data_IF_386531442305
#
_entry.id   IF_386531442305
#
_cell.length_a   1.000
_cell.length_b   1.000
_cell.length_c   1.000
_cell.angle_alpha   90.00
_cell.angle_beta   90.00
_cell.angle_gamma   90.00
#
_symmetry.space_group_name_H-M   'P 1'
#
loop_
_entity.id
_entity.type
_entity.pdbx_description
1 polymer ?
#
# COMPACT_ATOMS: atom_id res chain seq x y z
N UNK A 1 25.54 0.68 3.05
CA UNK A 1 23.92 0.51 2.61
C UNK A 1 23.33 1.27 3.78
N UNK A 2 22.57 2.56 3.63
CA UNK A 2 22.44 3.27 4.63
C UNK A 2 21.19 2.89 5.64
N UNK A 3 20.89 2.96 6.63
CA UNK A 3 19.90 2.36 7.43
C UNK A 3 18.24 2.52 7.09
N UNK A 4 18.25 4.09 6.77
CA UNK A 4 16.81 3.84 6.17
C UNK A 4 16.78 2.99 4.88
N UNK A 5 17.16 2.75 3.75
CA UNK A 5 16.74 2.40 2.89
C UNK A 5 16.83 0.86 2.99
N UNK A 6 17.75 0.28 4.31
CA UNK A 6 17.99 -1.18 4.13
C UNK A 6 16.47 -1.41 5.05
N UNK A 7 15.59 -1.14 5.46
CA UNK A 7 14.60 -1.10 6.76
C UNK A 7 13.43 -0.73 5.85
N UNK A 8 13.66 -0.12 4.12
CA UNK A 8 12.44 -0.25 3.20
C UNK A 8 12.52 -1.60 2.52
N UNK A 9 14.04 -2.27 2.25
CA UNK A 9 14.12 -3.03 1.24
C UNK A 9 13.90 -4.10 1.92
N UNK A 10 12.80 -4.40 2.54
CA UNK A 10 12.40 -5.41 3.47
C UNK A 10 10.97 -6.66 2.45
N UNK A 11 11.20 -7.56 3.42
CA UNK A 11 9.96 -8.54 2.80
C UNK A 11 8.51 -7.63 3.02
N UNK A 12 7.42 -7.57 1.58
CA UNK A 12 6.05 -6.74 1.90
C UNK A 12 6.33 -5.07 1.77
N UNK A 13 5.12 -4.85 1.82
CA UNK A 13 4.82 -3.30 1.82
C UNK A 13 5.38 -2.69 3.06
N UNK A 14 6.47 -1.60 3.05
CA UNK A 14 7.18 -0.66 4.26
C UNK A 14 5.99 0.03 4.26
N UNK A 15 5.94 1.01 5.40
CA UNK A 15 5.26 2.12 6.10
C UNK A 15 6.24 3.39 6.38
N UNK A 16 6.08 4.80 5.97
CA UNK A 16 6.90 5.70 6.41
C UNK A 16 5.87 6.34 6.78
N UNK A 17 5.68 6.58 8.50
CA UNK A 17 4.66 7.51 8.68
C UNK A 17 4.93 8.74 9.34
N UNK A 18 4.31 10.01 8.46
CA UNK A 18 4.59 11.01 8.44
C UNK A 18 4.22 12.56 9.58
N UNK A 19 5.17 12.53 10.34
CA UNK A 19 4.48 13.42 11.21
C UNK A 19 4.49 15.40 10.74
N UNK A 20 3.39 16.01 11.04
CA UNK A 20 3.28 16.84 10.09
C UNK A 20 2.05 17.71 10.61
N UNK A 21 2.54 19.02 11.51
CA UNK A 21 0.93 19.92 11.67
C UNK A 21 0.59 20.50 11.33
N UNK A 22 0.96 20.60 10.03
CA UNK A 22 -0.02 21.92 8.38
C UNK A 22 0.87 21.54 7.47
N UNK A 23 -0.43 21.05 6.30
CA UNK A 23 -0.45 21.52 4.81
C UNK A 23 -0.83 22.30 4.20
N UNK A 24 0.15 23.44 3.38
CA UNK A 24 0.04 24.21 2.17
C UNK A 24 -1.94 23.91 1.71
N UNK A 25 -1.92 22.74 1.19
CA UNK A 25 -3.05 22.68 0.62
C UNK A 25 -4.17 22.59 1.35
N UNK A 26 -3.88 21.92 2.49
CA UNK A 26 -5.04 21.27 3.72
C UNK A 26 -4.88 22.55 4.98
N UNK A 27 -4.26 23.55 5.20
CA UNK A 27 -4.38 24.38 6.20
C UNK A 27 -3.48 23.05 7.79
N UNK A 28 -4.44 23.96 8.68
CA UNK A 28 -3.49 23.03 10.26
C UNK A 28 -4.56 21.59 9.90
N UNK A 29 -3.57 20.70 10.24
CA UNK A 29 -3.77 19.06 10.37
C UNK A 29 -4.13 18.47 12.07
N UNK A 30 -2.90 19.14 13.04
CA UNK A 30 -2.81 18.72 13.68
C UNK A 30 -1.86 19.60 14.38
N UNK A 31 -2.30 21.06 15.02
CA UNK A 31 -1.33 22.04 15.46
C UNK A 31 -0.65 21.49 16.59
N UNK A 32 -1.09 20.87 17.84
CA UNK A 32 -1.04 20.41 18.80
C UNK A 32 0.44 18.89 18.87
N UNK A 33 0.22 18.45 17.69
CA UNK A 33 1.37 17.41 17.38
C UNK A 33 2.58 17.10 18.44
N UNK A 34 2.48 15.94 19.30
CA UNK A 34 4.08 16.04 19.93
C UNK A 34 4.88 14.74 19.02
N UNK A 35 5.78 15.51 18.11
CA UNK A 35 6.78 14.46 17.43
C UNK A 35 7.72 13.19 18.04
N UNK A 36 8.00 13.29 19.72
CA UNK A 36 8.37 12.32 20.23
C UNK A 36 7.16 11.28 20.50
N UNK A 37 6.25 12.07 21.18
CA UNK A 37 5.02 11.06 21.02
C UNK A 37 4.44 10.22 19.86
N UNK A 38 4.23 10.94 18.98
CA UNK A 38 3.90 9.92 17.57
C UNK A 38 5.02 9.06 17.44
N UNK A 39 6.18 9.91 17.03
CA UNK A 39 6.94 9.26 16.78
C UNK A 39 7.18 7.79 17.33
N UNK A 40 7.21 7.70 18.73
CA UNK A 40 7.06 6.35 19.76
C UNK A 40 5.80 5.58 19.52
N UNK A 41 4.55 6.31 18.91
CA UNK A 41 3.48 5.72 18.60
C UNK A 41 3.57 5.00 17.19
N UNK A 42 3.90 5.72 16.44
CA UNK A 42 4.12 4.90 14.86
C UNK A 42 5.12 3.50 15.06
N UNK A 43 6.07 3.93 15.54
CA UNK A 43 7.08 2.61 15.98
C UNK A 43 6.26 1.15 16.45
N UNK A 44 5.10 1.62 17.66
CA UNK A 44 4.25 0.46 17.97
C UNK A 44 3.47 0.32 17.18
N UNK A 45 2.90 0.87 16.67
CA UNK A 45 1.97 -0.01 15.37
C UNK A 45 2.56 -0.21 13.86
N UNK A 46 3.82 -0.46 14.33
CA UNK A 46 4.43 -1.14 12.66
C UNK A 46 5.14 -0.27 11.90
N UNK A 47 5.34 1.33 12.01
CA UNK A 47 6.30 1.59 11.06
C UNK A 47 7.33 1.37 10.77
N UNK A 48 7.85 1.59 9.64
CA UNK A 48 9.03 1.02 9.24
C UNK A 48 10.22 2.32 9.54
N UNK A 49 9.96 3.32 9.10
CA UNK A 49 10.23 4.48 9.27
C UNK A 49 9.37 5.66 9.39
N UNK A 50 9.92 6.85 10.35
CA UNK A 50 9.10 8.20 10.24
C UNK A 50 9.53 9.30 9.83
N UNK A 51 8.62 9.81 9.31
CA UNK A 51 9.07 11.09 8.44
C UNK A 51 8.73 12.17 9.22
N UNK A 52 9.90 13.09 9.90
CA UNK A 52 9.54 14.71 10.74
C UNK A 52 9.52 15.75 9.29
N UNK A 53 8.93 16.46 9.27
CA UNK A 53 8.75 17.94 8.82
C UNK A 53 9.32 19.07 9.37
N UNK A 54 10.11 19.26 9.03
CA UNK A 54 11.32 19.96 10.18
C UNK A 54 11.08 21.78 9.14
N UNK A 55 10.31 21.91 8.58
CA UNK A 55 10.34 23.43 7.59
C UNK A 55 8.63 23.94 8.22
N UNK A 56 9.06 25.36 8.82
CA UNK A 56 8.27 26.06 8.88
C UNK A 56 6.91 26.15 8.13
N UNK A 57 6.75 25.88 6.70
CA UNK A 57 5.75 26.10 6.52
C UNK A 57 5.23 25.10 6.43
N UNK A 58 5.63 23.55 7.09
CA UNK A 58 4.64 22.82 7.71
C UNK A 58 3.89 22.93 9.40
N UNK A 59 4.35 23.92 10.04
CA UNK A 59 4.47 24.09 11.31
C UNK A 59 5.88 22.92 12.22
N UNK A 60 6.97 23.02 11.39
CA UNK A 60 7.87 21.98 11.65
C UNK A 60 9.16 22.40 12.08
N UNK A 61 9.98 21.96 12.70
CA UNK A 61 11.40 22.41 12.92
C UNK A 61 12.32 21.64 13.21
N UNK A 62 13.63 22.05 12.80
CA UNK A 62 14.58 20.89 13.29
C UNK A 62 14.43 20.40 14.80
N UNK A 63 14.27 21.25 16.18
CA UNK A 63 14.29 20.33 17.30
C UNK A 63 12.92 19.11 17.43
N UNK A 64 12.40 19.23 16.52
CA UNK A 64 10.67 18.02 16.24
C UNK A 64 11.63 16.99 15.70
N UNK A 65 12.63 16.72 14.90
CA UNK A 65 13.80 15.83 14.66
C UNK A 65 14.31 15.30 15.76
N UNK A 66 15.40 16.13 16.42
CA UNK A 66 15.59 15.55 17.94
C UNK A 66 14.68 14.68 18.52
N UNK A 67 13.24 15.37 18.99
CA UNK A 67 12.63 15.30 20.14
C UNK A 67 12.13 13.89 19.59
N UNK A 68 12.03 13.70 17.74
CA UNK A 68 11.30 12.08 17.22
C UNK A 68 12.66 10.90 17.98
N UNK A 69 13.91 11.22 17.59
CA UNK A 69 15.43 10.74 18.02
C UNK A 69 15.47 10.27 19.05
N UNK A 70 14.81 10.93 19.97
CA UNK A 70 15.17 10.53 21.63
C UNK A 70 13.86 9.92 21.82
N UNK A 71 13.00 9.53 21.16
CA UNK A 71 11.68 9.06 21.40
C UNK A 71 11.78 7.86 20.76
N UNK A 72 12.21 7.70 19.75
CA UNK A 72 11.73 6.24 18.79
C UNK A 72 13.32 5.55 18.26
N UNK A 73 13.38 4.20 17.80
CA UNK A 73 14.36 3.96 17.44
C UNK A 73 14.22 3.84 15.76
N UNK A 74 13.49 3.67 15.26
CA UNK A 74 13.01 4.05 14.34
C UNK A 74 14.09 4.87 13.62
N UNK A 75 14.08 4.26 11.36
CA UNK A 75 15.15 5.33 10.73
C UNK A 75 14.33 6.27 10.56
N UNK A 76 14.80 7.46 10.63
CA UNK A 76 14.06 8.91 10.67
C UNK A 76 14.58 9.53 9.51
N UNK A 77 13.66 9.91 8.57
CA UNK A 77 13.35 11.04 7.73
C UNK A 77 12.97 12.11 7.78
N UNK A 78 14.44 13.09 7.52
CA UNK A 78 14.15 14.79 7.64
C UNK A 78 13.48 15.43 5.82
N UNK A 79 12.25 15.70 6.35
CA UNK A 79 10.84 16.30 5.42
C UNK A 79 11.24 17.85 4.84
N UNK A 80 12.40 18.17 4.32
CA UNK A 80 11.99 19.97 4.01
C UNK A 80 12.46 20.15 2.85
N UNK A 81 13.49 21.28 2.63
CA UNK A 81 13.27 22.42 1.04
C UNK A 81 15.23 22.10 1.42
N UNK A 82 16.33 21.29 1.21
CA UNK A 82 17.29 21.18 1.38
C UNK A 82 17.86 21.31 -0.33
N UNK A 83 19.31 22.57 0.09
CA UNK A 83 19.96 23.34 -0.82
C UNK A 83 21.23 23.03 -0.45
N UNK A 84 21.56 22.98 0.61
CA UNK A 84 23.21 23.58 1.21
C UNK A 84 23.75 21.97 2.47
N UNK A 85 24.95 21.77 1.63
CA UNK A 85 25.70 20.85 2.69
C UNK A 85 25.56 21.51 4.38
N UNK A 86 25.68 22.73 4.98
CA UNK A 86 25.79 22.61 6.06
C UNK A 86 24.10 22.25 6.71
N UNK A 87 22.68 22.23 5.88
CA UNK A 87 21.87 21.84 6.32
C UNK A 87 21.99 20.19 6.65
N UNK A 88 22.33 19.24 6.03
CA UNK A 88 22.42 18.04 5.70
C UNK A 88 23.52 17.60 6.91
N UNK A 89 24.34 18.39 8.00
CA UNK A 89 25.06 17.91 8.41
C UNK A 89 24.43 18.31 9.78
N UNK A 90 23.50 19.55 9.73
CA UNK A 90 22.71 19.91 10.93
C UNK A 90 21.81 18.51 11.30
N UNK A 91 21.22 18.37 9.77
CA UNK A 91 19.98 17.15 10.02
C UNK A 91 20.45 15.83 10.85
N UNK A 92 21.93 15.37 10.07
CA UNK A 92 22.69 14.36 10.18
C UNK A 92 22.70 14.31 12.57
N UNK A 93 23.25 15.30 12.75
CA UNK A 93 23.84 15.60 14.07
C UNK A 93 22.61 15.91 14.86
N UNK A 94 21.05 15.90 14.64
CA UNK A 94 19.97 15.79 15.35
C UNK A 94 19.47 14.81 15.06
N UNK A 95 19.89 13.44 13.88
CA UNK A 95 19.75 12.01 14.59
C UNK A 95 18.35 12.12 13.15
N UNK A 96 18.68 12.22 12.28
CA UNK A 96 18.13 11.82 10.82
C UNK A 96 19.35 10.69 10.32
N UNK A 97 18.11 9.93 9.96
CA UNK A 97 18.98 8.50 8.82
C UNK A 97 19.08 8.66 7.47
N UNK A 98 17.99 9.89 7.57
CA UNK A 98 17.72 10.38 5.73
C UNK A 98 17.60 11.61 5.38
N UNK A 99 17.21 12.23 4.59
CA UNK A 99 16.95 13.36 3.71
C UNK A 99 15.97 13.09 2.93
N UNK A 100 15.27 14.88 2.80
CA UNK A 100 14.60 14.59 1.11
C UNK A 100 15.28 15.33 0.36
N UNK A 101 15.78 15.00 -1.14
CA UNK A 101 16.12 15.78 -1.85
C UNK A 101 14.99 16.29 -3.04
N UNK A 102 14.64 17.16 -4.10
CA UNK A 102 13.58 17.53 -4.97
C UNK A 102 14.04 17.82 -6.20
N UNK A 103 14.13 16.82 -6.76
CA UNK A 103 14.63 16.86 -8.39
C UNK A 103 13.82 17.91 -8.95
N UNK A 104 13.01 18.64 -8.73
CA UNK A 104 11.70 19.88 -8.97
C UNK A 104 12.86 21.23 -8.86
N UNK A 105 13.80 21.30 -7.62
CA UNK A 105 13.66 22.44 -7.05
C UNK A 105 15.55 22.26 -7.22
N UNK A 106 16.70 21.17 -7.29
CA UNK A 106 17.59 21.44 -7.96
C UNK A 106 17.92 20.98 -9.09
N UNK A 107 19.15 21.75 -9.31
CA UNK A 107 19.97 21.04 -11.00
C UNK A 107 20.58 20.32 -10.50
N UNK A 108 21.23 18.80 -11.91
CA UNK A 108 22.13 17.85 -11.47
C UNK A 108 23.25 18.20 -10.76
N UNK A 109 23.88 19.04 -10.88
CA UNK A 109 25.04 19.63 -10.54
C UNK A 109 24.68 19.33 -8.84
N UNK A 110 24.19 20.54 -8.02
CA UNK A 110 23.36 20.64 -6.92
C UNK A 110 22.56 19.44 -6.43
N UNK A 111 22.16 18.07 -7.03
CA UNK A 111 21.56 16.82 -7.06
C UNK A 111 22.45 16.73 -6.91
N UNK A 112 23.68 16.19 -7.37
CA UNK A 112 25.11 15.24 -6.87
C UNK A 112 25.46 15.64 -6.11
N UNK A 113 26.24 17.04 -5.69
CA UNK A 113 26.69 17.46 -4.56
C UNK A 113 25.98 17.06 -3.21
N UNK A 114 24.43 17.50 -3.57
CA UNK A 114 24.16 17.14 -1.91
C UNK A 114 24.02 15.12 -1.78
N UNK A 115 23.79 14.26 -2.84
CA UNK A 115 23.97 12.94 -2.93
C UNK A 115 25.19 12.94 -2.50
N UNK A 116 26.25 13.21 -3.06
CA UNK A 116 27.70 13.32 -2.46
C UNK A 116 27.53 13.40 -1.04
N UNK A 117 27.23 14.13 -0.49
CA UNK A 117 27.53 15.13 0.76
C UNK A 117 26.42 14.23 1.91
N UNK A 118 25.54 13.90 1.48
CA UNK A 118 24.57 12.60 2.23
C UNK A 118 25.62 11.00 2.70
N UNK A 119 25.72 10.47 0.97
CA UNK A 119 26.64 9.51 1.59
C UNK A 119 27.64 9.77 2.60
N UNK A 120 28.47 10.98 2.53
CA UNK A 120 30.01 11.27 3.20
C UNK A 120 29.32 11.59 4.79
N UNK A 121 28.20 11.76 5.33
CA UNK A 121 28.05 11.96 6.38
C UNK A 121 26.96 10.40 7.00
N UNK A 122 27.02 9.58 6.27
CA UNK A 122 26.16 8.48 6.21
C UNK A 122 24.84 8.58 6.38
N UNK A 123 23.89 9.25 5.54
CA UNK A 123 22.29 9.89 5.37
C UNK A 123 21.93 9.17 4.13
N UNK A 124 20.84 8.09 3.80
CA UNK A 124 20.02 8.21 2.94
C UNK A 124 19.13 9.01 2.21
N UNK A 125 19.26 9.45 0.75
CA UNK A 125 18.65 10.00 0.33
C UNK A 125 16.94 9.86 -0.57
N UNK A 126 15.85 10.44 0.19
CA UNK A 126 15.06 9.81 -0.86
C UNK A 126 14.74 10.99 -1.81
N UNK A 127 15.12 10.81 -3.15
CA UNK A 127 14.95 12.01 -4.13
C UNK A 127 13.24 12.00 -4.77
N UNK A 128 12.65 12.62 -4.26
CA UNK A 128 11.18 12.87 -5.21
C UNK A 128 11.20 13.66 -6.27
N UNK A 129 10.28 12.80 -7.10
CA UNK A 129 10.15 12.97 -8.55
C UNK A 129 8.60 12.73 -8.63
N UNK A 130 7.96 13.83 -9.69
CA UNK A 130 6.33 13.77 -10.04
C UNK A 130 6.02 13.72 -11.31
N UNK A 131 7.44 13.43 -11.65
CA UNK A 131 6.90 13.00 -13.89
C UNK A 131 7.77 12.23 -14.36
N UNK A 132 7.38 11.97 -15.26
CA UNK A 132 8.63 10.82 -15.84
C UNK A 132 9.80 11.21 -16.35
N UNK A 133 10.63 12.90 -16.52
CA UNK A 133 11.53 13.10 -16.37
C UNK A 133 12.20 13.91 -15.10
N UNK A 134 11.45 13.89 -14.17
CA UNK A 134 12.45 13.91 -12.67
C UNK A 134 12.41 12.57 -12.18
N UNK A 135 11.92 11.32 -12.97
CA UNK A 135 12.04 9.81 -12.71
C UNK A 135 13.13 9.73 -13.25
N UNK A 136 12.95 9.90 -14.87
CA UNK A 136 14.57 9.45 -15.62
C UNK A 136 15.22 10.35 -15.04
N UNK A 137 15.79 11.39 -14.33
CA UNK A 137 16.81 12.26 -13.40
C UNK A 137 17.14 11.35 -12.75
N UNK A 138 16.46 11.11 -11.51
CA UNK A 138 16.47 10.28 -10.21
C UNK A 138 17.48 9.16 -10.77
N UNK A 139 17.16 8.71 -11.83
CA UNK A 139 17.72 6.76 -12.04
C UNK A 139 19.33 7.15 -12.81
N UNK A 140 19.13 8.48 -13.78
CA UNK A 140 20.67 9.15 -14.54
C UNK A 140 22.02 9.58 -12.84
N UNK A 141 21.03 9.74 -11.79
CA UNK A 141 22.28 10.58 -10.95
C UNK A 141 21.80 9.31 -9.82
N UNK A 142 21.94 7.87 -10.28
CA UNK A 142 22.13 6.84 -9.43
C UNK A 142 21.19 7.16 -7.71
N UNK A 143 20.36 7.60 -8.12
CA UNK A 143 19.02 7.92 -6.68
C UNK A 143 19.18 6.42 -6.58
N UNK A 144 19.55 6.12 -5.13
CA UNK A 144 18.75 4.77 -4.56
C UNK A 144 17.57 4.82 -3.75
N UNK A 145 17.09 5.65 -3.43
CA UNK A 145 15.53 5.40 -2.41
C UNK A 145 14.77 6.96 -3.31
N UNK A 146 13.83 6.64 -4.65
CA UNK A 146 13.04 7.03 -5.08
C UNK A 146 11.66 7.38 -4.95
N UNK A 147 11.24 8.29 -4.45
CA UNK A 147 9.58 8.55 -3.85
C UNK A 147 9.46 9.44 -5.21
N UNK A 148 7.83 8.70 -5.44
CA UNK A 148 6.63 9.27 -6.58
C UNK A 148 5.72 9.74 -5.81
N UNK A 149 5.52 11.18 -5.83
CA UNK A 149 4.66 11.90 -5.28
C UNK A 149 3.17 12.25 -6.37
N UNK A 150 2.38 11.90 -5.98
CA UNK A 150 0.63 11.91 -6.21
C UNK A 150 0.80 13.26 -6.58
N UNK A 151 1.12 14.10 -5.61
CA UNK A 151 0.59 15.40 -5.26
C UNK A 151 1.22 16.05 -6.57
N UNK A 152 0.94 17.00 -7.44
CA UNK A 152 1.54 17.80 -8.02
C UNK A 152 1.75 19.29 -6.93
N UNK A 153 3.02 19.53 -6.79
CA UNK A 153 3.55 20.80 -6.06
C UNK A 153 3.40 22.25 -6.31
N UNK A 154 2.83 22.45 -7.47
CA UNK A 154 2.46 23.39 -8.40
C UNK A 154 0.52 24.04 -8.56
N UNK A 155 0.13 22.79 -8.25
CA UNK A 155 -1.45 22.86 -8.24
C UNK A 155 -2.04 22.78 -7.60
N UNK A 156 -1.35 21.61 -6.38
CA UNK A 156 -1.61 20.55 -5.00
C UNK A 156 -2.99 19.18 -5.42
N UNK A 157 -3.01 19.43 -6.95
CA UNK A 157 -4.13 18.56 -7.28
C UNK A 157 -3.23 16.93 -7.20
N UNK A 158 -4.15 15.92 -7.25
CA UNK A 158 -3.66 14.34 -6.64
C UNK A 158 -4.08 13.38 -8.02
N UNK A 159 -3.01 13.35 -8.80
CA UNK A 159 -3.18 12.06 -9.28
C UNK A 159 -2.48 10.66 -9.30
N UNK A 160 -3.31 9.69 -8.36
CA UNK A 160 -2.89 8.73 -8.22
C UNK A 160 -2.41 7.33 -9.39
N UNK A 161 -3.05 7.58 -10.23
CA UNK A 161 -3.16 6.81 -11.98
C UNK A 161 -1.80 7.71 -12.41
N UNK A 162 -1.30 8.44 -12.56
CA UNK A 162 0.21 9.16 -12.79
C UNK A 162 0.94 8.87 -11.88
N UNK A 163 0.69 8.91 -10.66
CA UNK A 163 1.91 8.20 -10.05
C UNK A 163 2.19 6.30 -9.87
N UNK A 164 1.24 5.91 -10.24
CA UNK A 164 1.22 4.57 -10.30
C UNK A 164 2.01 3.88 -11.72
N UNK A 165 1.54 4.40 -13.08
CA UNK A 165 2.33 4.19 -14.05
C UNK A 165 3.93 4.84 -13.57
N UNK A 166 3.92 6.02 -13.14
CA UNK A 166 5.59 6.04 -12.79
C UNK A 166 6.40 5.44 -11.89
N UNK A 167 5.56 4.63 -10.50
CA UNK A 167 6.05 3.48 -9.87
C UNK A 167 6.35 2.51 -10.91
N UNK A 168 5.38 1.89 -11.72
CA UNK A 168 5.52 1.04 -12.73
C UNK A 168 6.99 0.95 -13.35
N UNK A 169 6.91 2.26 -13.94
CA UNK A 169 8.30 2.35 -15.04
C UNK A 169 9.71 2.68 -14.15
N UNK A 170 9.63 2.52 -12.82
CA UNK A 170 10.53 2.90 -11.86
C UNK A 170 11.71 1.53 -12.07
N UNK A 171 12.92 1.62 -12.31
CA UNK A 171 14.16 0.18 -11.99
C UNK A 171 13.60 -0.27 -10.81
N UNK A 172 13.45 -2.38 -11.03
CA UNK A 172 13.49 -2.92 -9.76
C UNK A 172 14.51 -3.00 -9.10
N UNK A 173 15.83 -2.22 -9.18
CA UNK A 173 17.31 -2.10 -8.77
C UNK A 173 16.74 -1.08 -7.67
N UNK A 174 15.73 -0.18 -7.40
CA UNK A 174 16.09 0.42 -6.85
C UNK A 174 14.59 0.68 -5.76
N UNK A 175 14.91 1.35 -4.24
CA UNK A 175 13.56 1.56 -3.37
C UNK A 175 12.88 2.06 -3.78
N UNK A 176 11.46 2.19 -4.30
CA UNK A 176 10.58 2.78 -4.65
C UNK A 176 9.65 3.35 -3.87
N UNK A 177 9.07 4.45 -3.36
CA UNK A 177 8.04 4.97 -2.06
C UNK A 177 7.51 5.98 -2.78
N UNK A 178 5.52 5.04 -2.63
CA UNK A 178 4.76 5.90 -3.04
C UNK A 178 4.07 7.09 -2.37
N UNK A 179 3.99 8.40 -2.77
CA UNK A 179 3.67 9.07 -1.64
C UNK A 179 2.78 10.21 -1.80
N UNK A 180 1.45 10.60 -0.84
CA UNK A 180 0.61 11.14 -1.29
C UNK A 180 -0.90 10.38 -1.44
N UNK A 181 -1.86 10.83 -1.34
CA UNK A 181 -3.32 10.17 -1.12
C UNK A 181 -3.29 8.90 -0.95
N UNK A 182 -2.86 7.91 0.22
CA UNK A 182 -2.94 7.15 0.90
C UNK A 182 -3.86 7.19 1.98
N UNK A 183 -4.80 6.74 1.64
CA UNK A 183 -6.32 6.97 2.52
C UNK A 183 -6.81 5.36 3.28
N UNK A 184 -6.90 4.49 2.41
CA UNK A 184 -7.17 3.17 2.80
C UNK A 184 -6.24 1.53 2.39
N UNK A 185 -6.70 1.00 2.58
CA UNK A 185 -5.38 -0.30 2.53
C UNK A 185 -5.71 -0.78 0.91
N UNK A 186 -6.44 -0.46 0.30
CA UNK A 186 -6.45 -0.66 -0.85
C UNK A 186 -5.14 0.13 -1.59
N UNK A 187 -5.36 1.39 -1.18
CA UNK A 187 -4.24 2.40 -1.99
C UNK A 187 -2.82 1.84 -1.62
N UNK A 188 -2.35 1.23 -0.52
CA UNK A 188 -1.35 0.90 -0.65
C UNK A 188 -0.97 -0.16 -0.86
N UNK A 189 -2.00 -1.15 -0.78
CA UNK A 189 -1.97 -2.38 -1.69
C UNK A 189 -1.80 -2.29 -3.73
N UNK A 190 -2.41 -1.70 -3.74
CA UNK A 190 -2.43 -0.84 -4.80
C UNK A 190 -0.94 -0.30 -5.32
N UNK A 191 -0.57 0.27 -4.76
CA UNK A 191 1.10 0.68 -4.61
C UNK A 191 2.21 -0.41 -4.96
N UNK A 192 1.96 -1.46 -4.08
CA UNK A 192 2.53 -2.25 -3.59
C UNK A 192 2.83 -2.87 -5.08
N UNK A 193 1.23 -3.35 -5.69
CA UNK A 193 1.31 -4.22 -6.88
C UNK A 193 1.65 -3.61 -8.11
N UNK A 194 1.63 -2.33 -8.01
CA UNK A 194 2.52 -1.27 -8.55
C UNK A 194 4.31 -1.67 -8.65
N UNK A 195 4.70 -1.86 -7.94
CA UNK A 195 6.17 -2.11 -7.64
C UNK A 195 6.76 -1.21 -6.75
N UNK A 196 6.00 -0.59 -5.65
CA UNK A 196 6.22 0.59 -4.57
C UNK A 196 6.99 -0.81 -3.51
N UNK A 197 8.06 -0.49 -2.76
CA UNK A 197 8.50 -1.00 -1.65
C UNK A 197 7.88 -0.55 -0.69
N UNK A 198 7.52 1.17 0.00
CA UNK A 198 7.25 1.63 0.50
C UNK A 198 5.91 3.02 0.13
N UNK A 199 5.08 2.95 1.28
CA UNK A 199 4.43 3.86 0.76
C UNK A 199 4.36 4.92 2.52
N UNK A 200 4.52 6.32 1.98
CA UNK A 200 4.64 7.46 2.95
C UNK A 200 3.44 7.90 3.29
N UNK A 201 2.76 7.87 4.21
CA UNK A 201 1.45 8.75 4.88
C UNK A 201 1.27 9.52 5.70
N UNK A 202 1.29 10.87 5.80
CA UNK A 202 1.03 11.88 6.39
C UNK A 202 -0.15 12.52 6.88
N UNK A 203 -0.84 13.40 5.56
CA UNK A 203 -2.35 13.66 6.24
C UNK A 203 -3.21 13.30 6.78
N UNK A 204 -3.70 11.64 6.17
CA UNK A 204 -4.32 10.93 6.31
C UNK A 204 -4.21 10.15 7.86
N UNK A 205 -3.11 10.06 8.88
CA UNK A 205 -2.35 9.67 9.64
C UNK A 205 -2.84 10.70 11.04
N UNK A 206 -2.13 12.30 10.58
CA UNK A 206 -2.74 13.55 11.21
C UNK A 206 -4.33 13.88 10.92
N UNK A 207 -5.11 13.39 10.44
CA UNK A 207 -6.13 14.22 10.31
C UNK A 207 -7.41 12.62 11.48
N UNK A 208 -6.95 11.56 11.27
CA UNK A 208 -7.15 10.48 12.17
C UNK A 208 -7.66 10.77 13.52
N UNK A 209 -8.45 10.40 14.50
CA UNK A 209 -8.41 10.47 15.73
C UNK A 209 -7.07 9.96 17.02
N UNK A 210 -6.72 8.78 16.09
CA UNK A 210 -6.11 7.69 16.83
C UNK A 210 -5.06 7.90 15.43
N UNK A 211 -4.06 8.28 15.01
CA UNK A 211 -3.12 8.13 14.20
C UNK A 211 -2.31 6.65 14.25
N UNK A 212 -2.02 6.62 15.19
CA UNK A 212 -0.92 4.93 15.74
C UNK A 212 -2.35 3.98 15.03
N UNK A 213 -3.28 3.95 15.70
CA UNK A 213 -4.59 2.91 15.19
C UNK A 213 -5.01 2.95 13.57
N UNK A 214 -4.92 4.25 12.96
CA UNK A 214 -4.86 4.55 11.69
C UNK A 214 -3.75 3.91 10.51
N UNK A 215 -2.41 4.29 11.26
CA UNK A 215 -1.73 3.72 10.68
C UNK A 215 -1.48 1.86 10.58
N UNK A 216 -1.84 1.28 11.65
CA UNK A 216 -2.01 -0.34 11.82
C UNK A 216 -3.39 -0.69 10.86
N UNK A 217 -4.46 -0.17 11.08
CA UNK A 217 -4.90 -0.23 9.86
C UNK A 217 -4.48 -0.04 8.09
N UNK A 218 -3.92 0.59 8.22
CA UNK A 218 -3.77 0.99 6.56
C UNK A 218 -2.51 -0.07 6.16
N UNK A 219 -1.53 -0.60 7.04
CA UNK A 219 -0.72 -1.34 6.89
C UNK A 219 -1.24 -3.04 7.16
N UNK A 220 -2.87 -2.89 7.91
CA UNK A 220 -3.01 -4.69 8.22
C UNK A 220 -3.25 -5.66 6.67
N UNK A 221 -2.78 -6.81 7.53
CA UNK A 221 -2.66 -8.16 6.00
C UNK A 221 -2.82 -9.13 7.42
N UNK A 222 -4.08 -10.08 6.47
CA UNK A 222 -4.41 -9.90 4.73
C UNK A 222 -5.61 -8.89 4.47
N UNK A 223 -5.54 -8.60 3.36
CA UNK A 223 -6.55 -7.83 2.49
C UNK A 223 -7.99 -9.21 2.76
N UNK A 224 -9.07 -7.76 2.47
CA UNK A 224 -10.33 -8.92 2.71
C UNK A 224 -10.90 -8.80 1.30
N UNK A 225 -10.88 -9.43 0.47
CA UNK A 225 -11.76 -9.63 -0.71
C UNK A 225 -13.03 -10.50 -0.66
N UNK A 226 -14.58 -9.79 -0.74
CA UNK A 226 -15.41 -10.09 -0.94
C UNK A 226 -16.06 -10.37 -2.41
N UNK A 227 -15.93 -11.70 -3.13
CA UNK A 227 -15.95 -12.13 -4.11
C UNK A 227 -17.53 -12.66 -4.75
N UNK A 228 -18.38 -12.47 -5.85
CA UNK A 228 -19.20 -12.84 -6.54
C UNK A 228 -20.44 -12.13 -6.46
N UNK A 229 -19.96 -10.60 -6.01
CA UNK A 229 -21.10 -9.26 -6.11
C UNK A 229 -21.40 -9.20 -7.23
N UNK A 230 -22.82 -8.84 -7.21
CA UNK A 230 -23.98 -8.49 -8.42
C UNK A 230 -25.01 -7.71 -8.25
N UNK A 231 -24.87 -6.89 -7.18
CA UNK A 231 -25.65 -6.00 -7.37
C UNK A 231 -24.90 -4.62 -6.03
N UNK A 232 -25.18 -3.42 -6.65
CA UNK A 232 -24.44 -2.17 -5.85
C UNK A 232 -24.99 -2.30 -4.12
N UNK A 233 -25.82 -2.85 -3.90
CA UNK A 233 -26.01 -2.77 -2.19
C UNK A 233 -25.37 -3.58 -1.96
N UNK A 234 -24.70 -4.76 -1.95
CA UNK A 234 -23.84 -6.01 -1.95
C UNK A 234 -22.18 -5.32 -2.11
N UNK A 235 -21.95 -4.46 -2.90
CA UNK A 235 -20.89 -3.57 -2.98
C UNK A 235 -20.52 -2.46 -1.53
N UNK A 236 -22.05 -1.71 -1.48
CA UNK A 236 -22.20 -0.88 -0.47
C UNK A 236 -21.97 -1.38 0.71
N UNK A 237 -22.76 -2.78 0.70
CA UNK A 237 -22.25 -3.35 2.42
C UNK A 237 -20.75 -4.10 2.55
N UNK A 238 -20.47 -4.66 1.74
CA UNK A 238 -18.42 -4.97 1.65
C UNK A 238 -17.59 -3.80 1.89
N UNK A 239 -17.81 -2.24 1.27
CA UNK A 239 -16.87 -1.24 1.39
C UNK A 239 -17.66 -1.24 3.47
N UNK A 240 -18.72 -0.97 3.75
CA UNK A 240 -19.25 -0.08 4.68
C UNK A 240 -18.18 -1.70 5.99
N UNK A 241 -18.37 -2.76 5.89
CA UNK A 241 -17.57 -3.79 6.40
C UNK A 241 -16.04 -3.54 6.27
N UNK A 242 -16.11 -2.49 5.72
CA UNK A 242 -14.19 -2.59 5.15
C UNK A 242 -13.49 -3.54 4.70
N UNK A 243 -14.39 -4.37 3.69
CA UNK A 243 -13.22 -4.98 1.93
C UNK A 243 -12.44 -4.24 1.65
N UNK A 244 -11.18 -4.52 1.30
CA UNK A 244 -10.59 -3.78 0.41
C UNK A 244 -10.44 -4.20 -1.18
N UNK A 245 -11.20 -5.74 -1.57
CA UNK A 245 -10.92 -5.79 -3.28
C UNK A 245 -12.46 -6.60 -3.23
N UNK A 246 -13.31 -5.42 -4.00
CA UNK A 246 -14.36 -6.31 -4.68
C UNK A 246 -14.31 -7.32 -5.54
N UNK A 247 -15.25 -8.41 -5.89
CA UNK A 247 -14.75 -9.34 -6.98
C UNK A 247 -15.99 -9.58 -7.86
N UNK A 248 -16.10 -9.72 -9.13
CA UNK A 248 -17.28 -9.75 -10.06
C UNK A 248 -16.72 -11.25 -10.70
N UNK A 249 -17.47 -11.55 -10.62
CA UNK A 249 -17.21 -13.21 -11.39
C UNK A 249 -17.93 -12.69 -13.04
N UNK A 250 -17.46 -13.40 -13.92
CA UNK A 250 -17.86 -12.54 -15.64
C UNK A 250 -17.89 -14.14 -16.21
N UNK A 251 -17.46 -15.02 -15.82
CA UNK A 251 -17.41 -16.31 -15.97
C UNK A 251 -18.73 -16.86 -16.99
N UNK A 252 -19.11 -17.04 -17.91
CA UNK A 252 -20.34 -17.46 -18.10
C UNK A 252 -21.35 -18.63 -17.19
N UNK A 253 -20.88 -19.44 -16.97
CA UNK A 253 -21.54 -20.65 -16.40
C UNK A 253 -21.46 -20.86 -15.00
N UNK A 254 -22.05 -19.86 -14.50
CA UNK A 254 -22.69 -19.74 -13.06
C UNK A 254 -23.49 -18.99 -12.40
N UNK A 255 -23.94 -19.21 -11.76
CA UNK A 255 -25.18 -18.30 -11.11
C UNK A 255 -24.89 -17.14 -10.36
N UNK A 256 -23.31 -16.74 -10.31
CA UNK A 256 -22.68 -15.80 -9.64
C UNK A 256 -22.66 -14.73 -10.61
N UNK A 257 -22.71 -14.44 -12.02
CA UNK A 257 -22.03 -14.02 -12.97
C UNK A 257 -23.17 -12.50 -12.60
N UNK A 258 -21.44 -11.66 -12.64
CA UNK A 258 -22.01 -10.33 -12.61
C UNK A 258 -22.52 -9.96 -13.83
N UNK A 259 -23.46 -8.77 -14.10
CA UNK A 259 -23.62 -7.95 -15.12
C UNK A 259 -22.28 -7.41 -16.03
N UNK A 260 -21.50 -6.97 -15.11
CA UNK A 260 -20.49 -6.60 -15.38
C UNK A 260 -19.36 -6.02 -14.31
N UNK A 261 -18.60 -5.32 -13.88
CA UNK A 261 -17.83 -4.83 -12.81
C UNK A 261 -18.35 -3.47 -13.15
N UNK A 262 -18.87 -3.61 -11.25
CA UNK A 262 -20.08 -2.45 -11.15
C UNK A 262 -18.76 -1.48 -10.54
N UNK A 263 -19.43 -0.27 -10.09
CA UNK A 263 -18.89 0.84 -9.44
C UNK A 263 -18.80 0.37 -7.86
N UNK A 264 -16.67 0.71 -7.72
CA UNK A 264 -16.56 0.35 -6.23
C UNK A 264 -16.12 1.43 -5.82
N UNK A 265 -15.88 2.12 -4.51
CA UNK A 265 -15.90 3.40 -3.75
C UNK A 265 -14.18 3.18 -4.14
N UNK A 266 -13.29 4.58 -4.21
CA UNK A 266 -12.28 4.81 -3.99
C UNK A 266 -11.35 3.88 -2.64
N UNK A 267 -11.72 3.66 -2.09
CA UNK A 267 -11.50 2.64 -0.97
C UNK A 267 -11.45 1.48 -0.96
N UNK A 268 -11.40 0.98 -2.09
CA UNK A 268 -11.90 -0.55 -2.54
C UNK A 268 -11.30 -0.88 -4.23
N UNK A 269 -10.33 -2.00 -4.43
CA UNK A 269 -10.23 -2.00 -5.84
C UNK A 269 -11.14 -3.34 -6.49
N UNK A 270 -11.78 -2.64 -7.80
CA UNK A 270 -12.60 -3.93 -8.45
C UNK A 270 -11.51 -5.07 -8.84
N UNK A 271 -11.96 -6.28 -8.94
CA UNK A 271 -11.35 -7.74 -9.33
C UNK A 271 -12.74 -8.07 -10.40
N UNK A 272 -11.79 -8.61 -11.63
CA UNK A 272 -12.61 -9.00 -12.68
C UNK A 272 -12.26 -10.61 -12.40
N UNK A 273 -13.27 -11.50 -11.67
CA UNK A 273 -12.68 -12.03 -12.54
C UNK A 273 -13.14 -13.71 -13.33
N UNK A 274 -12.37 -14.05 -14.21
CA UNK A 274 -12.43 -14.70 -15.20
C UNK A 274 -11.96 -16.43 -15.20
N UNK A 275 -12.52 -17.34 -16.39
CA UNK A 275 -12.12 -18.47 -16.19
C UNK A 275 -12.01 -18.68 -17.97
N UNK A 276 -9.96 -19.03 -18.29
CA UNK A 276 -9.72 -19.47 -19.54
C UNK A 276 -9.62 -18.10 -20.54
N UNK A 277 -10.37 -17.26 -20.92
CA UNK A 277 -10.31 -16.21 -21.24
C UNK A 277 -10.48 -14.83 -20.57
N UNK A 278 -10.07 -13.51 -21.21
CA UNK A 278 -9.99 -12.41 -20.44
C UNK A 278 -11.08 -11.74 -21.16
N UNK A 279 -11.79 -11.01 -20.68
CA UNK A 279 -12.65 -9.64 -21.57
C UNK A 279 -11.86 -8.22 -21.01
N UNK A 280 -11.76 -7.05 -21.72
CA UNK A 280 -11.07 -5.95 -21.15
C UNK A 280 -12.94 -5.63 -20.68
N UNK A 281 -12.47 -5.25 -19.16
CA UNK A 281 -14.05 -4.98 -18.73
C UNK A 281 -13.39 -3.84 -17.36
N UNK A 282 -12.87 -2.85 -17.71
CA UNK A 282 -12.26 -1.92 -16.92
C UNK A 282 -11.85 -2.19 -15.29
N UNK A 283 -11.70 -3.00 -14.87
CA UNK A 283 -11.35 -3.65 -13.72
C UNK A 283 -10.24 -3.47 -13.18
N UNK A 284 -9.85 -2.97 -12.13
CA UNK A 284 -8.70 -2.50 -11.22
C UNK A 284 -7.63 -3.31 -11.19
N UNK A 285 -7.94 -4.79 -11.28
CA UNK A 285 -7.55 -6.57 -10.80
C UNK A 285 -8.16 -7.25 -11.69
N UNK A 286 -7.32 -8.10 -12.57
CA UNK A 286 -7.91 -9.28 -13.12
C UNK A 286 -7.59 -10.73 -12.47
N UNK A 287 -8.54 -11.34 -11.70
CA UNK A 287 -8.28 -13.29 -11.11
C UNK A 287 -8.69 -13.86 -12.53
N UNK A 288 -7.53 -14.06 -13.12
CA UNK A 288 -7.67 -15.59 -14.25
C UNK A 288 -7.58 -16.89 -13.73
N UNK A 289 -8.51 -17.73 -13.83
CA UNK A 289 -8.39 -19.08 -13.65
C UNK A 289 -8.47 -19.95 -15.06
N UNK A 290 -6.78 -20.64 -15.21
CA UNK A 290 -7.22 -21.48 -16.52
C UNK A 290 -8.99 -22.63 -16.28
N UNK A 291 -8.70 -23.22 -17.75
CA UNK A 291 -9.29 -24.39 -17.68
C UNK A 291 -8.56 -25.63 -17.88
N UNK A 292 -8.91 -26.65 -16.95
CA UNK A 292 -8.18 -28.02 -16.49
C UNK A 292 -9.09 -29.17 -17.05
N UNK A 293 -8.92 -29.63 -17.98
CA UNK A 293 -10.22 -30.89 -18.87
C UNK A 293 -11.88 -30.73 -18.34
N UNK A 294 -12.09 -29.03 -18.97
CA UNK A 294 -13.52 -28.66 -19.43
C UNK A 294 -13.69 -27.57 -18.19
N UNK A 295 -12.81 -27.64 -16.55
CA UNK A 295 -13.21 -27.08 -15.75
C UNK A 295 -12.59 -26.07 -15.34
N UNK A 296 -12.98 -25.09 -14.28
CA UNK A 296 -12.20 -23.83 -13.42
C UNK A 296 -10.98 -24.67 -12.52
N UNK A 297 -9.80 -24.24 -13.08
CA UNK A 297 -8.44 -24.64 -12.26
C UNK A 297 -8.42 -24.70 -10.84
N UNK A 298 -7.57 -24.84 -9.84
CA UNK A 298 -8.23 -24.91 -8.78
C UNK A 298 -6.75 -23.77 -8.27
N UNK A 299 -5.85 -23.58 -8.63
CA UNK A 299 -4.69 -22.24 -8.96
C UNK A 299 -5.20 -21.23 -10.36
N UNK A 300 -5.35 -20.06 -9.57
CA UNK A 300 -5.17 -19.02 -10.56
C UNK A 300 -4.00 -17.92 -10.26
N UNK A 301 -4.11 -16.80 -11.29
CA UNK A 301 -3.10 -15.80 -10.67
C UNK A 301 -4.33 -14.39 -10.79
N UNK A 302 -3.53 -13.62 -9.85
CA UNK A 302 -4.32 -12.14 -10.03
C UNK A 302 -2.95 -10.97 -11.27
N UNK A 303 -4.10 -10.83 -11.77
CA UNK A 303 -3.20 -9.73 -12.77
C UNK A 303 -3.19 -8.11 -12.66
N UNK A 304 -2.69 -7.37 -13.06
CA UNK A 304 -2.18 -5.99 -13.14
C UNK A 304 -1.75 -5.75 -14.50
N UNK A 305 -2.92 -4.78 -14.94
CA UNK A 305 -2.25 -4.46 -16.51
C UNK A 305 -1.71 -6.04 -17.09
N UNK A 306 -1.90 -7.19 -16.99
CA UNK A 306 -1.43 -8.39 -18.03
C UNK A 306 -0.26 -8.84 -16.94
N UNK A 307 0.03 -7.90 -16.19
CA UNK A 307 1.52 -9.10 -15.02
C UNK A 307 0.84 -9.72 -13.85
N UNK A 308 1.47 -10.82 -13.92
CA UNK A 308 0.63 -11.80 -12.80
C UNK A 308 1.81 -10.90 -11.36
N UNK A 309 0.48 -10.27 -10.34
CA UNK A 309 0.82 -9.95 -9.47
C UNK A 309 0.99 -10.86 -7.83
N UNK A 310 0.22 -11.76 -8.08
CA UNK A 310 -0.14 -12.67 -6.79
C UNK A 310 -0.59 -13.84 -7.26
N UNK A 311 -0.33 -14.94 -6.91
CA UNK A 311 -1.39 -16.14 -6.89
C UNK A 311 -2.47 -16.31 -6.49
N UNK A 312 -3.29 -17.37 -6.94
CA UNK A 312 -4.75 -17.37 -6.04
C UNK A 312 -4.54 -19.42 -5.59
N UNK A 313 -4.66 -19.40 -4.72
CA UNK A 313 -4.58 -20.74 -4.40
C UNK A 313 -6.01 -20.82 -3.94
N UNK A 314 -7.04 -21.88 -4.99
CA UNK A 314 -8.10 -22.34 -4.24
C UNK A 314 -8.50 -23.41 -3.94
N UNK A 315 -9.77 -24.09 -3.95
CA UNK A 315 -10.19 -25.37 -3.96
C UNK A 315 -11.12 -25.63 -4.85
N UNK A 316 -11.25 -26.94 -5.34
CA UNK A 316 -12.84 -26.99 -6.12
C UNK A 316 -13.85 -26.89 -5.14
N UNK A 317 -15.10 -26.30 -5.44
CA UNK A 317 -16.46 -25.90 -5.26
C UNK A 317 -16.65 -27.07 -4.59
N UNK A 318 -17.28 -27.64 -3.50
CA UNK A 318 -17.53 -28.74 -2.57
C UNK A 318 -16.54 -29.73 -2.44
N UNK A 319 -15.36 -29.78 -2.65
CA UNK A 319 -14.46 -30.61 -2.82
C UNK A 319 -13.69 -30.91 -1.50
N UNK A 320 -13.45 -32.20 -0.71
CA UNK A 320 -12.62 -32.15 0.56
C UNK A 320 -11.23 -31.74 -0.11
N UNK A 321 -10.79 -30.87 0.02
CA UNK A 321 -9.27 -31.07 -0.40
C UNK A 321 -8.51 -30.37 0.59
N UNK A 322 -7.83 -31.54 1.76
CA UNK A 322 -7.20 -31.30 3.03
C UNK A 322 -5.75 -30.63 2.42
N UNK A 323 -5.19 -31.21 1.30
CA UNK A 323 -3.87 -30.11 0.97
C UNK A 323 -3.88 -29.10 0.65
N UNK A 324 -5.47 -28.12 0.78
CA UNK A 324 -5.35 -26.83 -0.09
C UNK A 324 -4.73 -25.80 1.03
N UNK A 325 -4.78 -25.99 2.30
CA UNK A 325 -3.82 -24.84 3.21
C UNK A 325 -2.36 -25.27 3.17
N UNK A 326 -2.23 -26.45 2.49
CA UNK A 326 -0.26 -26.54 2.56
C UNK A 326 0.29 -26.51 1.72
N UNK A 327 -0.42 -26.52 0.42
CA UNK A 327 -0.22 -25.96 -1.23
C UNK A 327 -0.12 -24.24 -0.93
N UNK A 328 -1.24 -23.76 -0.33
CA UNK A 328 -1.05 -22.29 -0.45
C UNK A 328 0.31 -21.96 0.80
N UNK A 329 0.44 -22.36 2.00
CA UNK A 329 1.57 -21.81 2.96
C UNK A 329 3.00 -22.37 1.78
N UNK A 330 3.01 -23.47 0.78
CA UNK A 330 4.30 -23.98 0.36
C UNK A 330 4.31 -22.84 -1.27
N UNK A 331 3.44 -22.12 -1.31
CA UNK A 331 3.44 -21.05 -2.25
C UNK A 331 4.29 -19.99 -2.22
N UNK A 332 4.87 -19.66 -2.98
CA UNK A 332 6.10 -18.20 -3.17
C UNK A 332 5.48 -16.65 -3.34
N UNK A 333 5.90 -15.94 -2.97
CA UNK A 333 5.48 -14.81 -3.11
C UNK A 333 3.36 -14.28 -2.58
N UNK A 334 3.04 -13.06 -3.23
CA UNK A 334 2.22 -12.81 -2.55
C UNK A 334 0.86 -14.13 -2.61
N UNK A 335 0.38 -14.59 -2.07
CA UNK A 335 -0.99 -15.93 -1.56
C UNK A 335 -1.92 -14.71 -1.79
N UNK A 336 -3.17 -15.13 -2.65
CA UNK A 336 -4.51 -14.69 -2.08
C UNK A 336 -4.98 -16.40 -1.77
N UNK A 337 -5.27 -16.54 -0.71
CA UNK A 337 -6.20 -17.69 -0.67
C UNK A 337 -7.79 -17.73 -0.28
N UNK A 338 -7.88 -18.51 -1.13
CA UNK A 338 -9.47 -18.50 -1.79
C UNK A 338 -9.81 -20.32 -1.45
N UNK A 339 -11.12 -20.67 -1.41
CA UNK A 339 -12.07 -21.42 -1.75
C UNK A 339 -12.38 -21.90 0.04
N UNK A 340 -13.55 -21.46 0.22
CA UNK A 340 -14.20 -22.23 1.05
C UNK A 340 -13.76 -21.02 2.37
N UNK A 341 -13.66 -20.25 2.61
CA UNK A 341 -13.31 -19.42 3.57
C UNK A 341 -14.71 -19.14 3.94
N UNK A 342 -15.21 -18.92 5.14
CA UNK A 342 -16.06 -18.30 6.19
C UNK A 342 -15.90 -17.10 7.49
N UNK A 343 -16.44 -17.00 7.77
CA UNK A 343 -16.47 -15.97 9.44
C UNK A 343 -15.88 -17.27 10.30
N UNK A 344 -16.49 -18.17 10.02
CA UNK A 344 -16.08 -19.20 11.17
C UNK A 344 -14.43 -19.99 11.04
N UNK A 345 -14.02 -19.92 10.06
CA UNK A 345 -12.67 -20.96 9.78
C UNK A 345 -11.63 -19.74 9.05
N UNK A 346 -11.94 -18.40 8.86
CA UNK A 346 -10.98 -17.94 8.18
C UNK A 346 -10.01 -17.00 9.49
N UNK A 347 -9.73 -17.26 10.71
CA UNK A 347 -8.91 -16.72 11.87
C UNK A 347 -7.64 -18.29 11.55
N UNK A 348 -8.29 -19.58 11.54
CA UNK A 348 -7.38 -20.49 11.41
C UNK A 348 -6.59 -20.65 10.20
N UNK A 349 -7.38 -19.85 9.06
CA UNK A 349 -6.43 -20.30 7.93
C UNK A 349 -5.70 -19.08 7.38
N UNK A 350 -5.44 -18.17 8.39
CA UNK A 350 -4.95 -16.75 8.46
C UNK A 350 -3.55 -17.24 8.96
N UNK A 351 -3.98 -17.73 10.31
CA UNK A 351 -2.76 -18.40 10.96
C UNK A 351 -1.32 -19.24 10.75
N UNK A 352 -2.75 -20.51 10.03
CA UNK A 352 -2.06 -20.97 9.03
C UNK A 352 -0.85 -20.90 7.64
N UNK A 353 -1.54 -20.13 7.08
CA UNK A 353 -0.81 -19.95 5.80
C UNK A 353 -0.34 -18.38 5.79
N UNK A 354 -0.72 -17.25 6.72
CA UNK A 354 -0.01 -15.57 6.75
C UNK A 354 -0.10 -15.47 5.10
N UNK A 355 -1.52 -15.33 4.79
CA UNK A 355 -1.68 -15.28 2.93
C UNK A 355 -2.06 -13.79 2.73
N UNK A 356 -1.37 -13.31 1.54
CA UNK A 356 -1.49 -11.56 1.32
C UNK A 356 -2.96 -10.86 1.26
N UNK A 357 -3.62 -11.97 0.89
CA UNK A 357 -5.08 -11.75 0.65
C UNK A 357 -5.84 -12.72 1.29
N UNK A 358 -6.95 -13.02 1.49
CA UNK A 358 -8.19 -13.58 2.17
C UNK A 358 -9.66 -13.37 1.06
N UNK A 359 -10.20 -14.40 0.15
CA UNK A 359 -10.97 -14.29 -0.80
C UNK A 359 -12.24 -15.06 -0.13
N UNK A 360 -13.79 -14.55 -0.01
CA UNK A 360 -14.69 -15.57 0.21
C UNK A 360 -16.17 -15.02 -0.74
N UNK A 361 -16.88 -15.98 -0.72
CA UNK A 361 -17.83 -15.99 -2.00
C UNK A 361 -18.93 -16.64 -1.63
N UNK A 362 -19.43 -17.98 -1.89
CA UNK A 362 -20.66 -18.42 -1.05
C UNK A 362 -21.09 -18.85 0.11
N UNK A 363 -19.69 -19.01 1.21
CA UNK A 363 -20.23 -18.81 2.55
C UNK A 363 -20.52 -16.95 2.81
N UNK A 364 -20.90 -16.32 1.96
CA UNK A 364 -21.21 -15.05 2.25
C UNK A 364 -22.50 -14.50 1.82
N UNK A 365 -22.93 -15.64 1.36
CA UNK A 365 -24.86 -15.43 0.23
C UNK A 365 -25.79 -15.83 1.38
N UNK A 366 -27.19 -15.91 0.79
CA UNK A 366 -28.20 -16.03 1.47
C UNK A 366 -28.70 -16.45 -0.04
N UNK A 367 -28.35 -16.46 -1.17
CA UNK A 367 -28.49 -17.35 -2.35
C UNK A 367 -27.60 -17.21 -3.43
N UNK A 368 -27.08 -17.86 -4.14
CA UNK A 368 -26.23 -17.77 -4.84
C UNK A 368 -26.16 -15.97 -5.32
N UNK A 369 -25.46 -15.63 -5.54
CA UNK A 369 -25.17 -13.98 -6.10
C UNK A 369 -25.92 -13.11 -5.44
N UNK A 370 -26.30 -12.92 -4.16
CA UNK A 370 -26.83 -12.34 -2.82
C UNK A 370 -26.38 -12.33 -1.88
N UNK A 371 -25.59 -11.36 -1.19
CA UNK A 371 -24.93 -11.54 -0.19
C UNK A 371 -25.54 -11.24 1.34
N UNK A 372 -25.54 -12.51 2.30
CA UNK A 372 -25.95 -11.66 3.37
C UNK A 372 -24.82 -10.69 3.92
N UNK A 373 -25.54 -9.52 4.00
CA UNK A 373 -24.61 -8.58 5.01
C UNK A 373 -24.23 -8.76 6.01
N UNK A 374 -25.29 -9.55 7.10
CA UNK A 374 -24.54 -9.96 8.35
C UNK A 374 -23.13 -10.67 8.25
N UNK A 375 -23.15 -11.48 7.38
CA UNK A 375 -21.97 -13.08 7.20
C UNK A 375 -20.72 -11.69 6.67
N UNK A 376 -20.80 -11.03 5.76
CA UNK A 376 -19.97 -10.14 5.02
C UNK A 376 -19.06 -9.67 6.17
N UNK A 377 -19.85 -8.93 7.06
CA UNK A 377 -19.00 -7.83 8.69
C UNK A 377 -18.23 -8.82 9.29
N UNK A 378 -19.00 -10.46 9.63
CA UNK A 378 -18.66 -10.72 10.60
C UNK A 378 -17.27 -11.68 9.72
N UNK A 379 -17.83 -11.83 8.61
CA UNK A 379 -16.60 -12.09 8.00
C UNK A 379 -14.39 -11.33 7.67
N UNK A 380 -15.20 -10.03 7.52
CA UNK A 380 -14.18 -9.02 7.43
C UNK A 380 -14.04 -8.64 9.28
N UNK A 381 -14.96 -8.92 9.70
CA UNK A 381 -14.38 -8.44 11.48
C UNK A 381 -13.34 -9.66 11.62
N UNK A 382 -13.66 -11.41 11.44
CA UNK A 382 -12.83 -12.20 11.74
C UNK A 382 -11.38 -12.24 11.29
N UNK A 383 -11.15 -11.55 9.82
CA UNK A 383 -9.91 -11.19 9.26
C UNK A 383 -9.24 -10.17 10.35
N UNK A 384 -9.91 -9.25 10.51
CA UNK A 384 -9.40 -7.76 11.37
C UNK A 384 -8.79 -8.57 12.73
N UNK A 385 -9.25 -9.02 13.48
CA UNK A 385 -9.36 -9.34 14.92
C UNK A 385 -7.78 -10.72 14.74
N UNK A 386 -7.72 -10.92 13.64
CA UNK A 386 -6.45 -12.20 13.12
C UNK A 386 -5.21 -12.33 13.57
#
# INVERSE_FOLDING_TARGET
MGRFRDALAGDGLAAIAEVKRRSPSAGDLRPDADPAALAAGFERAGATAVSILVDQRFAGSPADLAAARAAASLPLLAKGFFSERDELEELRRLGADAVLLLLRDLDDAQMRTLLDTAEELGLDALVEAHDAEELRRGVELDAAVIGVNARDLSTFEIDRRAQLELVEAAPSDRVVVAESAIVARAHGAEAELAGADAILVGSTLMRAPDPAAKLEELIARPLVKVCGLTRDEDVAAAAEAGADLAGFILARETPRRAPGVLPVPDTMLSVAVHVGEITDDGADLVQLYPRENGHRAREGTLLRHGREVARVVDREWQADDPAHLERARAAEGRVMLAGGLSPENVRDAIERVRPWAVDASSSLELEPGIKDHARVRAYVEAVRCS
#
